data_IF_540935266544
#
_entry.id   IF_540935266544
#
_cell.length_a   1.000
_cell.length_b   1.000
_cell.length_c   1.000
_cell.angle_alpha   90.00
_cell.angle_beta   90.00
_cell.angle_gamma   90.00
#
_symmetry.space_group_name_H-M   'P 1'
#
loop_
_entity.id
_entity.type
_entity.pdbx_description
1 polymer ?
#
# COMPACT_ATOMS: atom_id res chain seq x y z
N UNK A 1 4.75 11.86 -8.88
CA UNK A 1 5.21 10.95 -7.14
C UNK A 1 5.58 10.20 -7.71
N UNK A 2 6.18 9.74 -6.66
CA UNK A 2 7.16 8.49 -6.34
C UNK A 2 6.94 7.16 -6.18
N UNK A 3 7.11 6.11 -6.32
CA UNK A 3 6.33 4.91 -5.99
C UNK A 3 6.33 4.45 -4.40
N UNK A 4 5.05 4.51 -4.29
CA UNK A 4 4.65 4.52 -2.46
C UNK A 4 5.40 3.56 -1.89
N UNK A 5 6.00 2.43 -2.26
CA UNK A 5 6.89 1.90 -1.29
C UNK A 5 8.48 2.69 -0.92
N UNK A 6 8.47 3.70 -1.74
CA UNK A 6 9.50 4.64 -1.42
C UNK A 6 9.67 5.59 -0.12
N UNK A 7 8.20 6.26 0.30
CA UNK A 7 7.81 7.37 0.70
C UNK A 7 8.52 6.59 2.27
N UNK A 8 8.36 5.56 3.08
CA UNK A 8 8.45 5.02 4.50
C UNK A 8 10.26 5.44 4.35
N UNK A 9 10.78 6.02 3.13
CA UNK A 9 12.21 5.98 3.40
C UNK A 9 12.74 7.13 3.94
N UNK A 10 11.61 8.49 3.93
CA UNK A 10 11.63 9.31 4.45
C UNK A 10 11.36 9.49 6.56
N UNK A 11 11.03 8.36 6.88
CA UNK A 11 10.59 8.41 8.02
C UNK A 11 11.51 7.45 8.95
N UNK A 12 12.40 6.69 7.81
CA UNK A 12 13.40 5.81 8.34
C UNK A 12 14.10 6.16 9.47
N UNK A 13 14.69 7.68 9.86
CA UNK A 13 15.83 7.92 11.35
C UNK A 13 14.65 8.12 12.29
N UNK A 14 13.32 7.84 12.06
CA UNK A 14 12.39 8.21 13.21
C UNK A 14 12.02 6.36 13.87
N UNK A 15 12.11 5.62 13.32
CA UNK A 15 11.97 4.02 13.82
C UNK A 15 12.82 3.91 15.13
N UNK A 16 12.35 4.47 15.85
CA UNK A 16 13.01 4.75 17.42
C UNK A 16 12.03 5.44 18.23
N UNK A 17 11.87 5.06 19.83
CA UNK A 17 11.32 5.08 20.49
C UNK A 17 11.20 6.76 20.89
N UNK A 18 10.21 7.54 21.22
CA UNK A 18 8.69 7.15 21.90
C UNK A 18 8.14 7.05 20.92
N UNK A 19 8.32 7.19 18.97
CA UNK A 19 7.09 6.97 18.44
C UNK A 19 6.95 5.82 17.53
N UNK A 20 6.12 5.24 17.53
CA UNK A 20 5.42 4.07 16.88
C UNK A 20 5.75 3.61 15.40
N UNK A 21 6.42 2.99 14.91
CA UNK A 21 7.71 2.42 13.67
C UNK A 21 6.38 1.79 12.90
N UNK A 22 5.39 1.24 12.66
CA UNK A 22 4.06 0.88 12.18
C UNK A 22 3.16 1.91 12.11
N UNK A 23 3.48 2.89 12.67
CA UNK A 23 2.37 4.22 12.38
C UNK A 23 3.31 5.20 11.63
N UNK A 24 4.61 5.11 11.62
CA UNK A 24 5.22 5.93 10.70
C UNK A 24 4.87 5.54 9.41
N UNK A 25 5.61 4.08 9.09
CA UNK A 25 5.26 3.87 8.20
C UNK A 25 4.12 3.45 6.87
N UNK A 26 2.91 3.14 7.65
CA UNK A 26 1.47 3.08 7.70
C UNK A 26 1.15 4.71 7.05
N UNK A 27 1.24 5.55 7.79
CA UNK A 27 1.27 7.20 7.45
C UNK A 27 1.88 7.39 6.35
N UNK A 28 3.23 7.04 6.21
CA UNK A 28 3.81 7.32 5.00
C UNK A 28 3.06 6.30 3.93
N UNK A 29 2.86 5.77 3.54
CA UNK A 29 1.89 5.17 2.39
C UNK A 29 0.38 5.14 2.69
N UNK A 30 0.16 6.33 3.44
CA UNK A 30 -1.75 6.36 3.37
C UNK A 30 -2.50 7.15 2.32
N UNK A 31 -1.79 8.35 1.83
CA UNK A 31 -1.89 9.03 1.28
C UNK A 31 -2.25 8.46 -0.18
N UNK A 32 -1.65 7.31 -0.45
CA UNK A 32 -1.90 7.11 -2.00
C UNK A 32 -2.20 5.46 -2.06
N UNK A 33 -3.26 4.87 -0.81
CA UNK A 33 -4.48 4.42 -1.01
C UNK A 33 -5.42 4.16 -1.76
N UNK A 34 -5.90 5.71 -2.00
CA UNK A 34 -6.47 5.80 -3.34
C UNK A 34 -6.28 5.06 -4.90
N UNK A 35 -4.84 5.45 -4.82
CA UNK A 35 -4.33 4.91 -6.32
C UNK A 35 -4.78 3.06 -6.48
N UNK A 36 -4.56 2.10 -4.97
CA UNK A 36 -4.63 0.63 -4.87
C UNK A 36 -5.95 0.90 -5.35
N UNK A 37 -7.15 1.47 -4.16
CA UNK A 37 -7.85 1.06 -4.61
C UNK A 37 -8.75 0.95 -6.25
N UNK A 38 -8.51 2.82 -6.70
CA UNK A 38 -8.27 2.62 -8.41
C UNK A 38 -8.05 1.38 -9.03
N UNK A 39 -6.94 0.57 -8.81
CA UNK A 39 -6.62 -0.59 -9.46
C UNK A 39 -7.31 -2.08 -9.20
N UNK A 40 -7.96 -1.63 -7.98
CA UNK A 40 -9.43 -2.79 -7.92
C UNK A 40 -10.23 -2.92 -8.10
N UNK A 41 -10.46 -1.54 -8.86
CA UNK A 41 -11.65 -1.07 -9.66
C UNK A 41 -13.04 -0.12 -8.54
N UNK A 42 -12.20 0.44 -7.47
CA UNK A 42 -13.20 1.27 -6.63
C UNK A 42 -12.32 2.71 -7.12
N UNK A 43 -12.83 3.31 -8.36
CA UNK A 43 -12.67 4.71 -8.96
C UNK A 43 -13.36 5.76 -7.84
N UNK A 44 -12.91 6.91 -7.75
CA UNK A 44 -13.66 7.96 -7.71
C UNK A 44 -14.66 8.49 -8.23
N UNK A 45 -16.17 8.26 -8.23
CA UNK A 45 -17.58 8.38 -8.64
C UNK A 45 -17.58 9.78 -7.88
N UNK A 46 -18.08 10.76 -8.90
CA UNK A 46 -18.85 12.18 -8.24
C UNK A 46 -20.15 11.64 -8.06
N UNK A 47 -20.41 12.27 -6.64
CA UNK A 47 -21.80 11.89 -5.66
C UNK A 47 -21.54 10.64 -5.40
N UNK A 48 -20.81 10.06 -5.21
CA UNK A 48 -20.94 8.77 -4.07
C UNK A 48 -20.28 9.10 -2.72
N UNK A 49 -20.70 8.47 -1.31
CA UNK A 49 -20.82 8.59 -0.11
C UNK A 49 -19.47 8.31 -0.26
N UNK A 50 -18.53 7.43 -0.62
CA UNK A 50 -17.04 7.06 -0.85
C UNK A 50 -16.19 7.45 -1.59
N UNK A 51 -17.06 8.52 -2.24
CA UNK A 51 -15.48 9.42 -2.74
C UNK A 51 -14.38 10.17 -2.58
N UNK A 52 -14.65 10.66 -0.76
CA UNK A 52 -13.53 10.81 -0.66
C UNK A 52 -12.11 10.41 0.04
N UNK A 53 -12.98 8.82 0.05
CA UNK A 53 -12.06 7.60 0.34
C UNK A 53 -11.55 7.09 -1.15
N UNK A 54 -11.53 7.39 -2.63
CA UNK A 54 -11.18 6.90 -3.78
C UNK A 54 -10.59 8.34 -4.10
N UNK A 55 -10.79 9.14 -3.69
CA UNK A 55 -10.21 10.84 -3.98
C UNK A 55 -8.64 11.01 -4.20
N UNK A 56 -8.07 10.39 -5.15
CA UNK A 56 -6.18 10.59 -4.29
C UNK A 56 -6.00 12.62 -3.92
N UNK A 57 -7.17 13.28 -4.78
CA UNK A 57 -7.02 14.47 -4.57
C UNK A 57 -7.58 15.15 -3.02
N UNK A 58 -8.34 14.53 -2.45
CA UNK A 58 -8.80 14.58 -0.77
C UNK A 58 -7.59 13.71 -0.42
N UNK A 59 -6.81 12.59 -0.17
CA UNK A 59 -5.67 12.35 0.39
C UNK A 59 -4.43 12.98 0.26
N UNK A 60 -4.57 14.03 -0.48
CA UNK A 60 -3.17 14.69 -0.57
C UNK A 60 -3.73 16.20 -1.07
N UNK A 61 -5.12 16.29 0.28
CA UNK A 61 -5.41 17.47 0.61
C UNK A 61 -4.47 18.04 2.25
N UNK A 62 -4.64 19.07 2.79
CA UNK A 62 -4.74 19.34 4.17
C UNK A 62 -5.48 18.66 5.42
N UNK A 63 -7.00 18.68 4.39
CA UNK A 63 -8.05 18.39 5.28
C UNK A 63 -7.93 17.12 5.25
N UNK A 64 -7.32 16.20 4.19
CA UNK A 64 -7.07 14.78 3.87
C UNK A 64 -5.98 14.27 5.46
N UNK A 65 -5.10 14.85 5.49
CA UNK A 65 -4.03 14.57 6.86
C UNK A 65 -5.14 14.09 8.13
N UNK A 66 -5.89 15.01 8.37
CA UNK A 66 -6.84 14.68 9.68
C UNK A 66 -7.99 13.88 9.39
N UNK A 67 -8.48 13.50 8.04
CA UNK A 67 -9.62 12.78 7.92
C UNK A 67 -9.19 11.53 7.53
N UNK A 68 -9.41 11.46 5.82
CA UNK A 68 -9.27 10.40 5.32
C UNK A 68 -7.86 9.72 5.33
N UNK A 69 -6.53 10.34 5.32
CA UNK A 69 -5.06 9.49 5.57
C UNK A 69 -5.06 8.70 7.05
N UNK A 70 -5.74 9.69 8.12
CA UNK A 70 -5.92 8.92 9.68
C UNK A 70 -6.61 7.51 9.35
N UNK A 71 -8.07 6.94 8.83
CA UNK A 71 -8.54 6.31 8.27
C UNK A 71 -7.78 5.27 7.44
N UNK A 72 -7.20 5.71 6.71
CA UNK A 72 -6.18 4.53 5.91
C UNK A 72 -4.76 4.17 6.35
N UNK A 73 -4.14 5.13 7.25
CA UNK A 73 -3.31 4.41 8.48
C UNK A 73 -4.05 3.58 9.54
N UNK A 74 -4.79 3.92 10.10
CA UNK A 74 -5.89 2.58 10.83
C UNK A 74 -5.73 1.46 10.03
N UNK A 75 -6.45 1.34 8.80
CA UNK A 75 -6.50 0.40 7.99
C UNK A 75 -5.33 -0.79 7.52
N UNK A 76 -4.67 0.39 7.67
CA UNK A 76 -3.11 -0.04 7.06
C UNK A 76 -2.55 -1.42 8.65
N UNK A 77 -2.29 -0.33 9.68
CA UNK A 77 -2.04 -1.09 11.02
C UNK A 77 -2.86 -2.26 11.60
N UNK A 78 -4.10 -2.36 10.93
CA UNK A 78 -5.01 -3.34 11.03
C UNK A 78 -4.80 -4.30 10.01
N UNK A 79 -4.49 -4.55 9.25
CA UNK A 79 -3.64 -5.10 7.51
C UNK A 79 -2.51 -5.45 8.12
N UNK A 80 -1.36 -4.39 8.38
CA UNK A 80 -0.76 -5.31 9.47
C UNK A 80 -0.26 -6.15 10.60
N UNK A 81 -1.00 -6.08 11.03
CA UNK A 81 -1.47 -6.68 12.36
C UNK A 81 -2.40 -8.29 11.75
N UNK A 82 -2.57 -8.24 11.01
CA UNK A 82 -4.07 -9.32 10.29
C UNK A 82 -2.41 -10.56 9.73
N UNK A 83 -1.53 -9.86 9.13
CA UNK A 83 -0.85 -9.85 7.84
C UNK A 83 0.79 -10.48 8.69
N UNK A 84 1.13 -9.98 9.76
CA UNK A 84 2.35 -9.88 10.27
C UNK A 84 2.63 -11.55 10.96
N UNK A 85 1.50 -11.81 11.50
CA UNK A 85 1.99 -13.48 11.58
C UNK A 85 2.31 -14.65 10.43
N UNK A 86 0.84 -14.67 9.67
CA UNK A 86 1.55 -15.54 8.39
C UNK A 86 2.20 -15.13 7.64
N UNK A 87 2.51 -13.33 7.47
CA UNK A 87 3.82 -13.36 6.84
C UNK A 87 5.09 -13.89 6.97
N UNK A 88 5.22 -13.79 8.27
CA UNK A 88 6.15 -14.36 8.88
C UNK A 88 6.73 -16.26 8.76
N UNK A 89 5.75 -16.40 8.92
CA UNK A 89 5.86 -17.91 9.04
C UNK A 89 6.03 -18.46 7.51
N UNK A 90 5.74 -17.65 6.72
CA UNK A 90 6.53 -17.54 5.34
C UNK A 90 7.97 -16.77 5.50
N UNK A 91 8.65 -16.72 6.17
CA UNK A 91 10.28 -16.74 5.91
C UNK A 91 10.55 -17.47 6.26
N UNK A 92 12.50 -17.86 6.12
CA UNK A 92 13.01 -18.58 6.14
C UNK A 92 13.36 -18.89 7.41
N UNK A 93 13.76 -19.95 8.52
CA UNK A 93 13.56 -19.90 9.73
C UNK A 93 14.80 -19.32 10.64
N UNK A 94 16.16 -18.54 10.00
CA UNK A 94 16.89 -17.71 10.65
C UNK A 94 16.29 -16.17 10.42
N UNK A 95 14.94 -16.01 10.08
CA UNK A 95 14.35 -14.71 9.88
C UNK A 95 13.17 -14.34 10.98
N UNK A 96 13.23 -13.50 11.97
CA UNK A 96 11.95 -12.86 12.59
C UNK A 96 12.17 -11.55 12.86
N UNK A 97 11.09 -10.93 13.37
CA UNK A 97 10.95 -9.63 14.42
C UNK A 97 10.71 -9.75 15.58
N UNK A 98 11.74 -9.47 16.08
CA UNK A 98 11.69 -9.52 17.78
C UNK A 98 10.68 -7.73 17.83
N UNK A 99 9.47 -8.71 18.32
CA UNK A 99 8.40 -7.19 18.80
C UNK A 99 9.43 -6.81 20.02
N UNK A 100 9.75 -5.36 20.29
CA UNK A 100 10.08 -4.73 21.72
C UNK A 100 8.48 -5.14 21.92
N UNK A 101 8.22 -5.48 23.30
CA UNK A 101 6.90 -5.37 23.67
C UNK A 101 6.75 -3.91 24.05
N UNK A 102 5.19 -3.69 23.73
CA UNK A 102 5.05 -2.46 24.51
C UNK A 102 5.26 -2.32 25.92
N UNK A 103 5.81 -1.50 26.41
CA UNK A 103 6.21 -1.41 28.06
C UNK A 103 4.58 -1.13 28.47
N UNK A 104 4.86 -1.92 29.49
CA UNK A 104 3.53 -2.45 30.49
C UNK A 104 2.90 -0.92 30.97
N UNK A 105 2.02 -0.58 30.11
CA UNK A 105 1.31 0.57 30.52
C UNK A 105 0.57 0.46 31.84
N UNK A 106 0.58 0.49 32.97
CA UNK A 106 -0.24 0.60 33.57
C UNK A 106 -0.88 1.42 34.16
N UNK A 107 -2.67 1.79 33.70
CA UNK A 107 -3.51 3.03 33.96
C UNK A 107 -3.80 3.19 32.99
N UNK A 108 -4.83 4.33 33.08
CA UNK A 108 -5.14 5.00 32.04
C UNK A 108 -4.20 6.12 31.17
N UNK A 109 -4.02 6.62 31.96
CA UNK A 109 -2.59 7.47 31.37
C UNK A 109 -1.88 6.97 30.36
N UNK A 110 -1.04 5.82 31.35
CA UNK A 110 -0.08 5.04 29.99
C UNK A 110 -0.66 5.13 28.99
N UNK A 111 -1.89 4.45 28.52
CA UNK A 111 -2.90 3.96 27.73
C UNK A 111 -2.97 5.25 26.92
N UNK A 112 -3.21 6.66 27.10
CA UNK A 112 -3.51 7.92 26.58
C UNK A 112 -2.20 8.53 25.96
N UNK A 113 -1.03 8.06 26.92
CA UNK A 113 0.26 8.72 26.12
C UNK A 113 0.65 7.97 24.64
N UNK A 114 -0.04 6.24 25.23
CA UNK A 114 0.27 5.23 24.21
C UNK A 114 -0.24 5.70 22.43
N UNK A 115 -1.93 6.06 22.60
CA UNK A 115 -2.83 6.52 21.61
C UNK A 115 -1.98 8.08 21.13
N UNK A 116 -1.52 8.70 21.90
CA UNK A 116 -1.11 9.84 21.58
C UNK A 116 0.11 9.84 20.79
N UNK A 117 1.44 9.00 21.12
CA UNK A 117 2.32 8.60 20.15
C UNK A 117 2.28 7.72 18.83
N UNK A 118 1.15 7.26 18.94
CA UNK A 118 0.59 6.12 17.26
C UNK A 118 0.17 7.22 16.69
N UNK A 119 -0.81 8.33 16.97
CA UNK A 119 -1.67 9.44 16.21
C UNK A 119 -0.31 10.41 15.77
N UNK A 120 0.96 10.64 16.52
CA UNK A 120 1.79 11.75 16.59
C UNK A 120 2.90 10.83 15.10
N UNK A 121 2.76 9.29 15.65
CA UNK A 121 3.74 8.41 14.20
C UNK A 121 2.80 9.03 13.03
N UNK A 122 1.36 8.30 13.20
CA UNK A 122 0.51 8.80 11.95
C UNK A 122 0.48 9.69 11.09
N UNK A 123 0.56 11.25 11.96
CA UNK A 123 0.18 12.26 11.30
C UNK A 123 1.92 12.88 11.03
N UNK A 124 2.68 12.53 11.40
CA UNK A 124 4.37 12.69 10.70
C UNK A 124 4.34 11.73 9.56
N UNK A 125 3.82 10.69 9.61
CA UNK A 125 4.45 9.65 8.49
C UNK A 125 3.49 10.28 7.38
N UNK A 126 2.57 10.66 7.33
CA UNK A 126 1.59 11.31 6.34
C UNK A 126 2.18 12.73 6.18
N UNK A 127 2.11 13.34 6.76
CA UNK A 127 3.05 15.08 6.56
C UNK A 127 4.26 15.13 5.56
N UNK A 128 5.28 13.41 6.10
CA UNK A 128 6.30 13.16 5.48
C UNK A 128 6.72 12.82 4.03
N UNK A 129 5.04 11.97 3.36
CA UNK A 129 4.87 11.85 2.35
C UNK A 129 4.48 13.16 1.38
N UNK A 130 3.81 13.56 1.83
CA UNK A 130 3.11 14.71 1.04
C UNK A 130 4.30 15.97 0.54
N UNK A 131 5.32 15.93 1.89
CA UNK A 131 6.01 16.77 1.82
C UNK A 131 7.26 16.10 0.59
N UNK A 132 7.67 15.09 0.96
CA UNK A 132 8.36 14.19 -0.59
C UNK A 132 7.72 14.44 -1.81
N UNK A 133 6.34 14.32 -1.95
CA UNK A 133 5.71 14.69 -2.95
C UNK A 133 6.13 16.14 -3.44
N UNK A 134 5.96 16.92 -3.03
CA UNK A 134 6.12 18.10 -3.03
C UNK A 134 7.17 18.64 -3.49
N UNK A 135 8.52 18.12 -3.26
CA UNK A 135 9.84 18.20 -3.28
C UNK A 135 9.83 17.51 -4.65
N UNK A 136 9.18 16.28 -5.49
CA UNK A 136 9.22 15.82 -6.30
C UNK A 136 8.55 16.30 -7.70
N UNK A 137 7.47 16.99 -7.39
CA UNK A 137 6.49 17.69 -8.00
C UNK A 137 7.02 19.40 -8.12
N UNK A 138 8.12 19.87 -7.97
CA UNK A 138 8.38 21.11 -8.20
C UNK A 138 9.15 21.31 -9.48
N UNK A 139 9.38 20.58 -10.35
CA UNK A 139 9.63 20.60 -11.97
C UNK A 139 10.97 21.39 -12.02
N UNK A 140 11.99 20.55 -11.01
CA UNK A 140 13.05 21.09 -11.03
C UNK A 140 13.95 20.08 -12.00
N UNK A 141 13.40 19.31 -12.91
CA UNK A 141 13.64 18.33 -14.14
C UNK A 141 12.70 18.10 -14.57
N UNK A 142 13.48 17.86 -15.69
CA UNK A 142 12.16 17.76 -17.26
C UNK A 142 11.61 16.41 -17.22
N UNK A 143 10.24 16.32 -17.02
CA UNK A 143 9.60 14.86 -17.86
C UNK A 143 9.60 14.08 -15.87
N UNK A 144 9.51 12.74 -15.64
CA UNK A 144 9.57 12.00 -15.15
C UNK A 144 10.87 11.67 -13.91
N UNK A 145 12.06 12.57 -14.54
CA UNK A 145 12.93 11.84 -13.95
C UNK A 145 13.42 12.06 -13.06
N UNK A 146 13.00 13.02 -11.86
CA UNK A 146 12.80 13.37 -10.42
C UNK A 146 12.31 12.16 -9.98
N UNK A 147 10.90 11.52 -10.42
CA UNK A 147 10.14 10.34 -9.49
C UNK A 147 10.99 9.37 -10.02
N UNK A 148 11.34 8.91 -11.34
CA UNK A 148 12.32 7.84 -10.53
C UNK A 148 13.79 7.46 -9.84
N UNK A 149 14.32 8.92 -9.77
CA UNK A 149 15.19 9.29 -8.87
C UNK A 149 15.08 9.20 -7.79
N UNK A 150 13.99 9.58 -7.03
CA UNK A 150 13.70 10.10 -5.97
C UNK A 150 13.02 7.73 -5.24
N UNK A 151 12.27 7.37 -6.12
CA UNK A 151 11.73 6.16 -6.24
C UNK A 151 13.40 5.11 -6.04
N UNK A 152 13.92 5.37 -6.72
CA UNK A 152 15.60 4.64 -6.73
C UNK A 152 16.12 4.90 -5.48
N UNK A 153 16.36 5.93 -5.39
CA UNK A 153 16.92 6.93 -3.78
C UNK A 153 16.16 6.46 -2.80
N UNK A 154 14.75 6.33 -2.47
CA UNK A 154 14.19 6.07 -1.46
C UNK A 154 14.21 4.46 -1.26
N UNK A 155 13.90 3.51 -2.29
CA UNK A 155 14.27 2.18 -2.60
C UNK A 155 15.37 1.73 -1.82
N UNK A 156 16.81 2.33 -2.22
CA UNK A 156 18.01 2.20 -2.31
C UNK A 156 18.08 2.10 -0.40
N UNK A 157 17.68 3.44 0.14
CA UNK A 157 17.52 3.91 1.56
C UNK A 157 17.25 3.19 1.91
N UNK A 158 15.60 2.14 1.97
CA UNK A 158 15.19 1.24 2.94
C UNK A 158 16.10 -0.26 2.36
N UNK A 159 16.58 -0.27 1.33
CA UNK A 159 17.16 -2.07 1.30
C UNK A 159 18.76 -1.89 2.27
N UNK A 160 19.47 -0.33 2.20
CA UNK A 160 20.70 -0.17 2.95
C UNK A 160 20.14 -0.69 4.59
N UNK A 161 18.78 0.33 4.81
CA UNK A 161 18.49 0.62 6.08
C UNK A 161 18.18 -1.41 6.83
N UNK A 162 17.44 -2.24 5.75
CA UNK A 162 16.70 -3.65 6.28
C UNK A 162 18.14 -4.05 6.35
N UNK A 163 19.38 -3.93 5.42
CA UNK A 163 20.88 -4.35 5.50
C UNK A 163 21.68 -4.38 6.87
N UNK A 164 21.62 -3.21 7.21
CA UNK A 164 22.59 -2.74 8.31
C UNK A 164 21.35 -3.37 9.58
N UNK A 165 20.11 -3.58 9.55
CA UNK A 165 19.60 -3.83 10.67
C UNK A 165 19.33 -5.47 10.40
N UNK A 166 19.80 -6.16 9.24
CA UNK A 166 19.37 -7.40 9.45
C UNK A 166 19.47 -8.58 10.58
N UNK A 167 20.72 -8.25 11.10
CA UNK A 167 20.87 -9.08 12.75
C UNK A 167 19.83 -9.28 13.56
N UNK A 168 19.18 -8.00 13.41
CA UNK A 168 17.98 -7.75 14.31
C UNK A 168 16.56 -9.07 13.61
N UNK A 169 17.09 -8.73 11.91
CA UNK A 169 15.79 -9.65 11.36
C UNK A 169 15.89 -10.62 11.39
N UNK A 170 16.94 -11.58 11.66
CA UNK A 170 17.29 -13.00 12.15
C UNK A 170 17.25 -13.43 13.33
N UNK A 171 16.92 -12.68 14.35
CA UNK A 171 16.24 -13.16 15.65
C UNK A 171 14.66 -13.80 15.41
N UNK A 172 15.14 -15.40 15.80
CA UNK A 172 13.87 -16.17 15.75
C UNK A 172 13.02 -15.57 16.85
N UNK A 173 11.62 -15.60 16.86
CA UNK A 173 10.86 -16.00 17.94
C UNK A 173 10.52 -17.18 17.84
N UNK A 174 10.71 -18.31 19.29
CA UNK A 174 10.42 -19.36 19.08
C UNK A 174 8.59 -19.86 18.46
N UNK A 175 9.75 -21.45 17.93
CA UNK A 175 8.98 -21.75 16.56
C UNK A 175 7.54 -22.00 16.53
N UNK A 176 7.10 -21.87 17.89
CA UNK A 176 5.25 -22.42 17.61
C UNK A 176 4.50 -21.95 16.22
N UNK A 177 4.43 -21.27 15.63
CA UNK A 177 3.45 -20.85 14.33
C UNK A 177 4.09 -20.75 12.99
N UNK A 178 5.37 -21.91 12.87
CA UNK A 178 5.88 -22.04 11.58
C UNK A 178 5.34 -23.02 11.02
N UNK A 179 5.26 -22.55 9.15
CA UNK A 179 4.73 -23.62 8.51
C UNK A 179 6.16 -24.89 8.27
N UNK A 180 5.60 -25.85 8.22
CA UNK A 180 6.43 -26.94 7.56
C UNK A 180 6.91 -26.39 5.92
N UNK A 181 8.28 -27.25 5.77
CA UNK A 181 9.04 -26.67 4.24
C UNK A 181 7.97 -26.90 3.02
N UNK A 182 6.75 -27.90 3.00
CA UNK A 182 5.92 -28.11 2.24
C UNK A 182 4.87 -27.24 2.05
N UNK A 183 4.23 -27.14 3.12
CA UNK A 183 3.32 -26.00 3.03
C UNK A 183 4.49 -24.95 2.97
N UNK A 184 4.99 -23.59 3.44
CA UNK A 184 5.16 -22.76 2.83
C UNK A 184 5.71 -22.96 1.26
N UNK A 185 5.97 -23.58 0.94
CA UNK A 185 6.51 -23.53 -0.64
C UNK A 185 4.84 -23.64 -1.66
N UNK A 186 4.16 -24.71 -0.40
CA UNK A 186 2.69 -24.33 -1.42
C UNK A 186 1.87 -23.45 -1.38
N UNK A 187 2.29 -22.52 0.03
CA UNK A 187 1.36 -21.33 0.15
C UNK A 187 2.45 -19.80 -1.01
N UNK A 188 3.52 -19.49 -1.02
CA UNK A 188 4.44 -19.37 -1.93
C UNK A 188 4.17 -19.22 -3.05
N UNK A 189 4.40 -20.84 -3.70
CA UNK A 189 3.22 -20.75 -5.32
C UNK A 189 1.94 -20.67 -5.39
N UNK A 190 1.15 -20.54 -4.11
CA UNK A 190 -0.18 -20.14 -4.14
C UNK A 190 -0.45 -18.82 -4.46
N UNK A 191 0.43 -18.16 -3.82
CA UNK A 191 0.54 -16.22 -4.12
C UNK A 191 0.83 -16.01 -5.12
N UNK A 192 2.17 -16.61 -5.88
CA UNK A 192 2.81 -16.63 -7.06
C UNK A 192 1.79 -16.24 -8.27
N UNK A 193 1.23 -17.88 -8.36
CA UNK A 193 0.00 -18.04 -8.92
C UNK A 193 -0.83 -16.89 -9.00
N UNK A 194 -1.73 -16.76 -7.79
CA UNK A 194 -2.64 -15.53 -7.88
C UNK A 194 -1.99 -14.45 -8.84
N UNK A 195 -0.50 -13.94 -8.38
CA UNK A 195 -0.19 -12.83 -9.17
C UNK A 195 -0.20 -13.03 -10.33
N UNK A 196 0.43 -13.78 -10.90
CA UNK A 196 0.11 -14.48 -12.44
C UNK A 196 -1.29 -14.47 -13.11
N UNK A 197 -2.04 -14.88 -12.15
CA UNK A 197 -3.81 -14.98 -12.66
C UNK A 197 -4.16 -13.42 -12.71
N UNK A 198 -3.69 -12.75 -11.89
CA UNK A 198 -4.14 -11.38 -11.62
C UNK A 198 -3.35 -10.38 -12.96
N UNK A 199 -2.34 -10.89 -12.95
CA UNK A 199 -1.67 -10.15 -14.48
C UNK A 199 -2.54 -10.74 -15.30
N UNK A 200 -2.47 -11.29 -15.94
CA UNK A 200 -3.47 -12.70 -17.30
C UNK A 200 -5.07 -11.53 -17.19
N UNK A 201 -5.62 -11.70 -15.81
CA UNK A 201 -7.03 -10.81 -16.12
C UNK A 201 -7.01 -9.70 -16.41
N UNK A 202 -5.78 -8.89 -16.64
CA UNK A 202 -5.47 -7.96 -17.24
C UNK A 202 -5.40 -7.42 -18.42
N UNK A 203 -4.48 -8.73 -18.94
CA UNK A 203 -4.46 -9.29 -20.46
C UNK A 203 -5.06 -8.26 -21.18
N UNK A 204 -5.10 -6.95 -21.88
CA UNK A 204 -6.62 -6.49 -22.98
C UNK A 204 -5.67 -7.32 -24.48
N UNK A 205 -4.25 -7.69 -24.71
CA UNK A 205 -3.51 -7.93 -25.76
C UNK A 205 -2.84 -6.69 -26.00
N UNK A 206 -1.23 -6.49 -26.78
CA UNK A 206 -0.58 -5.58 -27.12
C UNK A 206 -0.90 -4.19 -27.58
N UNK A 207 -2.07 -4.90 -28.94
CA UNK A 207 -2.86 -3.78 -29.81
C UNK A 207 -3.66 -2.99 -28.98
N UNK A 208 -4.20 -3.42 -28.03
CA UNK A 208 -5.16 -2.19 -27.44
C UNK A 208 -3.80 -0.85 -26.64
N UNK A 209 -2.76 -1.18 -26.89
CA UNK A 209 -1.44 -0.11 -26.05
C UNK A 209 -1.39 0.53 -27.50
N UNK A 210 -1.62 0.39 -28.82
CA UNK A 210 -0.94 0.93 -29.92
C UNK A 210 -1.88 2.38 -30.18
N UNK A 211 -3.04 2.36 -29.97
CA UNK A 211 -4.02 3.78 -30.01
C UNK A 211 -3.63 4.05 -28.38
N UNK A 212 -4.06 5.87 -28.12
CA UNK A 212 -4.54 6.37 -27.39
C UNK A 212 -5.26 7.90 -27.97
N UNK A 213 -6.19 8.10 -27.17
CA UNK A 213 -6.93 9.26 -27.19
C UNK A 213 -6.55 10.37 -26.98
N UNK A 214 -6.13 11.15 -27.63
CA UNK A 214 -5.72 12.46 -27.94
C UNK A 214 -7.02 13.92 -28.00
N UNK A 215 -6.63 15.03 -27.53
CA UNK A 215 -7.57 16.09 -27.50
C UNK A 215 -7.26 16.64 -29.02
N UNK A 216 -8.06 17.14 -30.04
CA UNK A 216 -8.09 17.31 -30.97
C UNK A 216 -8.41 19.01 -31.56
N UNK A 217 -7.25 19.76 -30.94
CA UNK A 217 -7.08 21.02 -30.44
C UNK A 217 -7.73 21.68 -32.24
N UNK A 218 -7.52 21.19 -33.17
CA UNK A 218 -7.76 21.90 -34.72
C UNK A 218 -9.17 21.94 -35.13
N UNK A 219 -9.97 20.75 -34.33
CA UNK A 219 -11.63 21.15 -34.61
C UNK A 219 -12.38 21.28 -33.68
N UNK A 220 -12.66 22.79 -32.86
CA UNK A 220 -13.43 23.57 -31.95
C UNK A 220 -14.85 23.38 -31.99
N UNK A 221 -15.60 22.78 -31.18
CA UNK A 221 -17.02 23.06 -31.10
C UNK A 221 -17.57 23.86 -29.94
N UNK A 222 -18.18 25.01 -30.56
CA UNK A 222 -18.45 26.21 -29.90
C UNK A 222 -20.08 26.14 -29.51
N UNK A 223 -20.63 25.87 -27.97
CA UNK A 223 -22.07 25.74 -28.35
C UNK A 223 -22.59 27.10 -27.11
N UNK A 224 -23.25 28.00 -27.56
CA UNK A 224 -23.73 29.14 -26.87
C UNK A 224 -24.84 28.27 -26.08
N UNK A 225 -25.03 28.88 -24.99
CA UNK A 225 -25.99 28.29 -23.62
C UNK A 225 -27.10 29.39 -23.76
N UNK A 226 -28.37 29.35 -23.25
CA UNK A 226 -28.97 30.23 -22.78
C UNK A 226 -28.82 30.91 -21.96
N UNK A 227 -28.74 32.39 -21.74
CA UNK A 227 -27.30 33.61 -21.37
C UNK A 227 -26.46 33.94 -21.21
N UNK A 228 -25.99 33.44 -22.86
CA UNK A 228 -24.95 34.40 -23.36
C UNK A 228 -23.55 33.39 -23.25
N UNK A 229 -23.42 32.34 -22.15
CA UNK A 229 -22.37 31.68 -22.07
C UNK A 229 -21.76 30.73 -23.13
N UNK A 230 -20.46 30.86 -23.93
CA UNK A 230 -20.33 29.72 -24.79
C UNK A 230 -19.31 28.92 -24.28
N UNK A 231 -19.33 27.91 -24.50
CA UNK A 231 -18.54 26.59 -23.87
C UNK A 231 -17.89 25.92 -25.32
N UNK A 232 -16.46 25.79 -25.50
CA UNK A 232 -16.43 25.25 -26.41
C UNK A 232 -15.26 23.86 -26.54
N UNK A 233 -15.96 23.06 -27.05
CA UNK A 233 -15.25 21.58 -26.61
C UNK A 233 -14.35 21.45 -27.63
N UNK A 234 -13.73 20.46 -27.20
CA UNK A 234 -12.70 19.84 -28.36
C UNK A 234 -13.06 18.12 -28.52
N UNK A 235 -13.12 18.11 -29.44
CA UNK A 235 -13.28 15.75 -30.17
C UNK A 235 -11.39 16.01 -29.45
N UNK A 236 -12.43 13.95 -29.55
CA UNK A 236 -11.17 13.35 -29.46
C UNK A 236 -11.22 12.95 -30.60
N UNK A 237 -9.77 12.43 -31.05
CA UNK A 237 -9.03 11.43 -31.52
C UNK A 237 -8.28 10.45 -31.59
N UNK A 238 -8.38 9.53 -32.39
CA UNK A 238 -7.53 7.82 -31.74
C UNK A 238 -6.21 8.35 -32.47
N UNK A 239 -4.95 8.20 -32.02
CA UNK A 239 -3.69 8.36 -32.73
C UNK A 239 -2.64 7.56 -31.86
N UNK A 240 -1.94 6.92 -33.05
CA UNK A 240 -0.83 6.00 -32.77
C UNK A 240 -0.36 6.25 -31.56
N UNK A 241 -0.36 5.53 -30.26
CA UNK A 241 0.81 5.65 -29.58
C UNK A 241 2.05 5.13 -30.04
N UNK A 242 3.40 6.18 -29.24
CA UNK A 242 4.46 5.82 -29.19
C UNK A 242 4.75 4.74 -28.93
N UNK A 243 5.62 3.44 -29.54
CA UNK A 243 6.06 2.57 -28.83
C UNK A 243 6.48 2.16 -27.12
N UNK A 244 7.42 3.38 -26.56
CA UNK A 244 7.59 3.37 -25.58
C UNK A 244 6.08 3.93 -24.71
N UNK A 245 5.27 4.30 -24.92
CA UNK A 245 4.05 4.94 -24.44
C UNK A 245 3.12 3.68 -24.34
N UNK A 246 3.14 2.50 -25.42
CA UNK A 246 2.23 1.30 -25.37
C UNK A 246 3.31 0.30 -24.92
N UNK A 247 4.20 0.09 -24.49
CA UNK A 247 4.96 -0.50 -23.62
C UNK A 247 4.67 -0.11 -22.31
N UNK A 248 4.99 0.80 -22.11
CA UNK A 248 5.08 1.09 -20.74
C UNK A 248 3.19 1.25 -20.00
N UNK A 249 1.85 1.44 -21.02
CA UNK A 249 0.52 0.84 -20.27
C UNK A 249 0.82 -0.30 -20.27
N UNK A 250 1.31 -1.39 -21.36
CA UNK A 250 1.14 -2.32 -21.04
C UNK A 250 1.77 -3.22 -19.95
N UNK A 251 2.72 -2.64 -19.30
CA UNK A 251 3.64 -3.08 -18.43
C UNK A 251 2.93 -2.96 -16.87
N UNK A 252 2.65 -1.48 -17.42
CA UNK A 252 1.94 -0.38 -15.66
C UNK A 252 0.26 -1.52 -15.39
N UNK A 253 -0.53 -2.06 -16.44
CA UNK A 253 -1.73 -2.60 -16.33
C UNK A 253 -1.70 -4.28 -16.09
N UNK A 254 -0.46 -4.82 -16.40
CA UNK A 254 -0.29 -6.51 -16.35
C UNK A 254 0.44 -6.19 -14.73
N UNK A 255 1.48 -5.20 -14.38
CA UNK A 255 1.83 -5.24 -13.21
C UNK A 255 0.52 -4.51 -12.01
N UNK A 256 -0.71 -3.97 -11.89
CA UNK A 256 -1.70 -3.72 -11.26
C UNK A 256 -2.32 -5.06 -11.33
N UNK A 257 -2.45 -5.75 -12.25
CA UNK A 257 -3.09 -7.12 -12.19
C UNK A 257 -2.41 -8.06 -11.43
N UNK A 258 -0.77 -8.02 -11.62
CA UNK A 258 -0.23 -8.86 -10.66
C UNK A 258 -0.08 -8.49 -9.00
N UNK A 259 0.00 -6.94 -9.00
CA UNK A 259 0.09 -6.75 -7.59
C UNK A 259 -1.34 -6.88 -6.81
N UNK A 260 -2.35 -6.34 -7.63
CA UNK A 260 -3.95 -7.09 -7.15
C UNK A 260 -4.34 -8.34 -6.38
N UNK A 261 -4.14 -9.32 -7.97
CA UNK A 261 -4.33 -10.65 -7.29
C UNK A 261 -3.27 -11.18 -6.26
N UNK A 262 -2.44 -10.98 -6.03
CA UNK A 262 -1.14 -11.06 -5.05
C UNK A 262 -2.07 -10.47 -3.57
N UNK A 263 -2.45 -9.19 -3.71
CA UNK A 263 -3.28 -8.90 -2.06
C UNK A 263 -3.99 -9.64 -1.95
N UNK A 264 -5.44 -9.78 -2.69
CA UNK A 264 -6.36 -10.66 -2.60
C UNK A 264 -5.77 -12.19 -1.69
N UNK A 265 -4.61 -12.58 -2.59
CA UNK A 265 -4.47 -14.19 -2.73
C UNK A 265 -3.37 -14.44 -0.78
N UNK A 266 -3.17 -12.97 -0.61
CA UNK A 266 -2.81 -12.98 0.77
C UNK A 266 -3.17 -12.12 1.84
N UNK A 267 -4.43 -11.44 1.68
CA UNK A 267 -5.79 -10.97 2.40
C UNK A 267 -6.08 -12.24 2.96
N UNK A 268 -6.57 -13.57 1.98
CA UNK A 268 -7.26 -14.81 2.06
C UNK A 268 -6.54 -15.62 3.00
N UNK A 269 -5.09 -15.85 2.35
CA UNK A 269 -3.83 -16.88 3.50
C UNK A 269 -4.17 -15.96 4.56
N UNK A 270 -4.26 -14.69 4.88
CA UNK A 270 -4.25 -14.09 6.42
C UNK A 270 -5.41 -14.71 6.95
N UNK A 271 -6.46 -14.51 6.50
CA UNK A 271 -7.52 -14.34 7.32
C UNK A 271 -7.71 -16.18 7.51
N UNK A 272 -7.44 -17.14 6.23
CA UNK A 272 -7.58 -18.35 6.71
C UNK A 272 -6.61 -18.81 7.93
N UNK A 273 -4.84 -18.36 7.81
CA UNK A 273 -4.31 -18.30 9.29
C UNK A 273 -4.79 -18.13 10.61
N UNK A 274 -5.58 -16.65 10.38
CA UNK A 274 -5.89 -16.41 11.79
C UNK A 274 -7.18 -17.01 12.35
N UNK A 275 -7.84 -17.74 11.17
CA UNK A 275 -9.13 -18.49 11.69
C UNK A 275 -8.71 -20.07 12.30
N UNK A 276 -7.61 -20.18 11.55
CA UNK A 276 -7.36 -21.65 11.86
C UNK A 276 -6.28 -21.66 13.19
N UNK A 277 -5.98 -20.23 13.97
CA UNK A 277 -5.05 -20.07 15.04
C UNK A 277 -6.30 -20.30 15.87
N UNK A 278 -7.26 -19.46 16.09
CA UNK A 278 -8.41 -19.32 17.44
C UNK A 278 -9.16 -20.62 17.17
N UNK A 279 -9.50 -21.54 15.84
CA UNK A 279 -9.63 -23.21 16.25
C UNK A 279 -8.49 -23.69 17.12
N UNK A 280 -7.68 -23.84 16.90
CA UNK A 280 -6.74 -24.45 17.33
C UNK A 280 -6.58 -24.24 18.75
N UNK A 281 -6.24 -23.14 19.43
CA UNK A 281 -6.89 -22.70 20.49
C UNK A 281 -8.54 -22.60 21.72
N UNK A 282 -9.11 -23.12 20.72
CA UNK A 282 -10.92 -23.58 21.39
C UNK A 282 -10.41 -24.79 21.77
N UNK A 283 -9.75 -25.41 20.52
CA UNK A 283 -9.37 -26.90 20.61
C UNK A 283 -8.41 -27.66 21.16
N UNK A 284 -7.55 -26.67 22.17
CA UNK A 284 -6.82 -26.95 22.90
C UNK A 284 -7.17 -26.75 24.49
N UNK A 285 -8.01 -25.55 24.58
CA UNK A 285 -8.97 -25.34 25.42
C UNK A 285 -9.86 -26.17 26.16
N UNK A 286 -10.11 -27.35 25.09
CA UNK A 286 -11.08 -27.86 25.26
C UNK A 286 -10.91 -29.48 25.98
N UNK A 287 -9.43 -29.40 25.77
CA UNK A 287 -8.70 -30.76 25.75
C UNK A 287 -8.38 -30.22 27.25
N UNK A 288 -8.15 -29.41 27.46
CA UNK A 288 -7.43 -28.76 28.80
C UNK A 288 -8.81 -28.98 30.21
N UNK A 289 -10.01 -28.56 29.70
CA UNK A 289 -11.13 -28.71 30.39
C UNK A 289 -11.43 -30.12 30.64
N UNK A 290 -11.00 -30.86 29.49
CA UNK A 290 -12.08 -32.17 29.91
C UNK A 290 -10.74 -33.22 30.58
N UNK A 291 -9.19 -32.99 30.83
CA UNK A 291 -8.72 -33.92 31.56
C UNK A 291 -7.75 -32.95 32.76
N UNK A 292 -8.70 -32.57 33.37
CA UNK A 292 -8.15 -31.75 34.36
C UNK A 292 -6.96 -32.81 35.63
N UNK A 293 -5.60 -32.24 35.49
CA UNK A 293 -4.36 -33.18 36.24
C UNK A 293 -4.33 -33.74 37.05
#
# INVERSE_FOLDING_TARGET
MPFTLAHPAAVLPLLRRPFVPAALIAGAMAPDIPYFLGALGLSATSHTWYEPLTNATTSHSVSGIFTVDLIFTAGLLVLYRLLRGPVLALCPPAWGVQEEAPPATEGFLGYGKQVMWLLVSALIGIASHLAWDLVTDTGLLPGNILTYVNTAVGLAAIGIYLWRHRDRLRTSPDGHDRLSPAKRWSVVGALALAGVLGAVARFQGFAAYRYTTETNFDQPTTQTLPGGVSITTYPERMVEASWGSAVQGFLYDIAKGAVAGLAVALLAYGIAWQVSRVLRRRRDNSELANNPA
#
